data_IF_103624665032
#
_entry.id   IF_103624665032
#
_cell.length_a   1.000
_cell.length_b   1.000
_cell.length_c   1.000
_cell.angle_alpha   90.00
_cell.angle_beta   90.00
_cell.angle_gamma   90.00
#
_symmetry.space_group_name_H-M   'P 1'
#
loop_
_entity.id
_entity.type
_entity.pdbx_description
1 polymer ?
#
# COMPACT_ATOMS: atom_id res chain seq x y z
N UNK A 1 6.62 -75.61 -18.75
CA UNK A 1 5.16 -75.57 -17.19
C UNK A 1 5.22 -74.08 -17.27
N UNK A 2 3.29 -73.39 -17.67
CA UNK A 2 2.76 -72.09 -17.27
C UNK A 2 3.25 -71.52 -16.35
N UNK A 3 3.72 -69.71 -16.52
CA UNK A 3 2.86 -69.45 -15.45
C UNK A 3 2.71 -67.74 -16.05
N UNK A 4 1.19 -67.18 -16.19
CA UNK A 4 0.87 -66.44 -16.57
C UNK A 4 0.67 -65.44 -15.65
N UNK A 5 0.91 -63.88 -16.17
CA UNK A 5 0.50 -62.96 -15.44
C UNK A 5 0.88 -61.38 -16.42
N UNK A 6 0.34 -61.04 -17.46
CA UNK A 6 -0.80 -60.08 -17.02
C UNK A 6 -0.65 -59.12 -16.17
N UNK A 7 -0.48 -58.02 -15.62
CA UNK A 7 -0.95 -56.64 -15.04
C UNK A 7 -0.31 -55.38 -15.95
N UNK A 8 -1.40 -54.73 -16.46
CA UNK A 8 -0.76 -53.37 -17.64
C UNK A 8 -1.01 -52.15 -16.19
N UNK A 9 0.07 -51.86 -16.04
CA UNK A 9 0.40 -50.71 -15.49
C UNK A 9 0.06 -49.30 -15.51
N UNK A 10 -1.65 -48.88 -15.40
CA UNK A 10 -2.24 -47.56 -15.64
C UNK A 10 -1.57 -46.76 -14.84
N UNK A 11 -0.62 -46.53 -14.57
CA UNK A 11 0.21 -45.21 -13.59
C UNK A 11 -0.98 -43.82 -14.28
N UNK A 12 -2.29 -43.76 -13.67
CA UNK A 12 -2.93 -42.22 -13.94
C UNK A 12 -1.87 -41.14 -13.29
N UNK A 13 -1.60 -40.29 -14.57
CA UNK A 13 -1.01 -39.32 -14.00
C UNK A 13 -1.43 -37.96 -13.70
N UNK A 14 -1.96 -38.32 -12.12
CA UNK A 14 -2.09 -37.27 -11.61
C UNK A 14 -1.32 -35.82 -11.84
N UNK A 15 -1.70 -34.94 -12.55
CA UNK A 15 -1.31 -33.60 -12.25
C UNK A 15 -1.48 -33.02 -11.04
N UNK A 16 -0.40 -33.25 -10.24
CA UNK A 16 -0.14 -32.53 -9.01
C UNK A 16 -0.55 -31.10 -9.65
N UNK A 17 -1.27 -30.21 -9.89
CA UNK A 17 -1.89 -28.73 -8.92
C UNK A 17 -1.27 -28.76 -8.13
N UNK A 18 -0.07 -28.03 -8.05
CA UNK A 18 1.07 -27.54 -6.85
C UNK A 18 0.00 -26.28 -6.90
N UNK A 19 -0.72 -26.64 -5.89
CA UNK A 19 -1.09 -25.32 -5.36
C UNK A 19 -0.21 -25.28 -4.39
N UNK A 20 0.21 -23.95 -4.77
CA UNK A 20 1.39 -23.18 -4.14
C UNK A 20 0.60 -23.05 -2.51
N UNK A 21 1.30 -22.90 -1.30
CA UNK A 21 0.52 -22.64 -0.08
C UNK A 21 0.51 -20.79 -0.50
N UNK A 22 -1.09 -20.41 -0.78
CA UNK A 22 -1.00 -19.06 -1.40
C UNK A 22 -0.93 -18.59 0.55
N UNK A 23 -0.04 -17.92 0.82
CA UNK A 23 0.59 -16.97 1.59
C UNK A 23 -0.74 -16.17 1.20
N UNK A 24 -1.40 -16.18 2.02
CA UNK A 24 -2.91 -14.78 1.98
C UNK A 24 -2.16 -13.86 2.71
N UNK A 25 -1.63 -12.59 1.80
CA UNK A 25 -1.19 -11.84 1.72
C UNK A 25 -2.42 -11.08 2.05
N UNK A 26 -2.88 -11.14 3.18
CA UNK A 26 -4.00 -10.20 2.78
C UNK A 26 -4.21 -8.98 2.19
N UNK A 27 -5.23 -7.98 1.74
CA UNK A 27 -5.33 -6.94 0.87
C UNK A 27 -4.83 -5.88 1.39
N UNK A 28 -3.67 -5.31 1.00
CA UNK A 28 -3.33 -3.81 1.61
C UNK A 28 -4.70 -2.90 1.89
N UNK A 29 -4.69 -2.14 3.07
CA UNK A 29 -5.78 -1.41 3.71
C UNK A 29 -5.51 0.03 3.99
N UNK A 30 -6.14 0.92 4.34
CA UNK A 30 -5.52 1.88 4.65
C UNK A 30 -5.13 2.10 5.51
N UNK A 31 -4.60 2.75 6.00
CA UNK A 31 -3.71 3.16 7.52
C UNK A 31 -4.67 4.28 8.18
N UNK A 32 -4.62 4.57 9.79
CA UNK A 32 -5.23 5.54 10.29
C UNK A 32 -4.20 6.80 9.82
N UNK A 33 -4.30 7.81 9.43
CA UNK A 33 -3.47 9.19 9.64
C UNK A 33 -3.43 9.61 10.95
N UNK A 34 -2.48 10.02 11.41
CA UNK A 34 -2.89 10.54 12.74
C UNK A 34 -2.35 12.21 12.38
N UNK A 35 -1.05 12.80 11.38
CA UNK A 35 -0.73 13.95 11.30
C UNK A 35 -0.27 14.18 9.53
N UNK A 36 -0.72 15.66 9.12
CA UNK A 36 -0.11 15.69 7.99
C UNK A 36 0.83 16.70 7.70
N UNK A 37 1.98 16.60 7.58
CA UNK A 37 2.55 18.05 7.22
C UNK A 37 3.01 18.47 6.08
N UNK A 38 2.90 19.25 5.45
CA UNK A 38 2.73 19.69 4.10
C UNK A 38 3.89 21.22 4.04
N UNK A 39 4.19 21.33 3.14
CA UNK A 39 5.45 22.36 3.02
C UNK A 39 4.66 23.64 2.86
N UNK A 40 4.58 24.77 3.08
CA UNK A 40 4.24 26.45 3.07
C UNK A 40 3.83 26.46 1.30
N UNK A 41 5.15 25.91 0.85
CA UNK A 41 4.87 26.46 -0.70
C UNK A 41 6.02 25.54 -1.59
N UNK A 42 5.33 24.99 -3.14
CA UNK A 42 6.15 24.80 -3.67
C UNK A 42 6.33 24.93 -5.08
N UNK A 43 7.72 24.95 -5.99
CA UNK A 43 7.55 24.90 -7.47
C UNK A 43 6.74 24.55 -8.50
N UNK A 44 6.49 25.33 -9.44
CA UNK A 44 5.35 24.34 -10.35
C UNK A 44 5.35 23.04 -10.35
N UNK A 45 6.41 22.81 -10.83
CA UNK A 45 7.15 21.64 -11.41
C UNK A 45 8.20 20.47 -10.37
N UNK A 46 8.13 21.39 -9.16
CA UNK A 46 9.40 20.94 -8.43
C UNK A 46 8.78 19.74 -7.61
N UNK A 47 9.38 18.99 -7.24
CA UNK A 47 9.14 17.85 -5.98
C UNK A 47 8.86 18.59 -4.77
N UNK A 48 6.82 17.87 -4.64
CA UNK A 48 6.48 18.20 -3.48
C UNK A 48 6.66 16.91 -2.01
N UNK A 49 7.12 17.68 -1.46
CA UNK A 49 7.44 16.33 -0.52
C UNK A 49 6.28 16.39 0.71
N UNK A 50 5.63 15.14 0.97
CA UNK A 50 4.69 15.46 1.78
C UNK A 50 4.65 14.56 2.96
N UNK A 51 5.45 14.70 4.10
CA UNK A 51 5.45 13.76 5.62
C UNK A 51 4.41 13.57 5.98
N UNK A 52 3.61 11.94 6.48
CA UNK A 52 2.51 11.69 6.83
C UNK A 52 2.80 10.57 8.13
N UNK A 53 1.85 10.87 9.09
CA UNK A 53 2.38 10.18 10.50
C UNK A 53 0.68 9.29 10.61
N UNK A 54 1.24 8.15 10.39
CA UNK A 54 0.35 7.02 10.46
C UNK A 54 0.40 6.62 11.88
N UNK A 55 -0.75 5.73 12.45
CA UNK A 55 -0.69 4.43 13.31
C UNK A 55 -0.32 3.51 12.70
N UNK A 56 1.21 2.95 13.65
CA UNK A 56 1.65 1.99 12.90
C UNK A 56 2.26 1.03 14.23
N UNK A 57 2.04 0.19 14.18
CA UNK A 57 1.76 -1.30 15.45
C UNK A 57 0.50 -1.98 15.54
N UNK A 58 -0.02 -2.83 16.40
CA UNK A 58 -1.13 -2.80 16.78
C UNK A 58 -0.94 -4.38 15.82
N UNK A 59 -2.09 -4.44 14.71
CA UNK A 59 -2.51 -4.95 13.69
C UNK A 59 -1.81 -4.57 12.79
N UNK A 60 -1.32 -3.84 12.02
CA UNK A 60 -1.39 -3.43 11.23
C UNK A 60 0.19 -2.60 10.76
N UNK A 61 1.43 -2.60 9.63
CA UNK A 61 2.35 -1.76 9.54
C UNK A 61 1.83 -1.22 8.19
N UNK A 62 2.87 0.18 8.23
CA UNK A 62 2.82 0.96 6.48
C UNK A 62 3.63 0.10 5.55
N UNK A 63 3.21 0.18 4.42
CA UNK A 63 3.66 -1.03 3.44
C UNK A 63 4.19 0.26 2.09
N UNK A 64 3.27 1.05 1.68
CA UNK A 64 3.68 1.83 0.66
C UNK A 64 2.43 2.92 0.54
N UNK A 65 2.56 3.70 -0.28
CA UNK A 65 1.45 4.71 -0.29
C UNK A 65 1.70 4.24 -2.21
N UNK A 66 0.01 4.43 -2.36
CA UNK A 66 -0.28 4.81 -4.00
C UNK A 66 -1.37 6.43 -4.44
N UNK A 67 -0.54 6.58 -5.56
CA UNK A 67 -0.53 7.50 -5.71
C UNK A 67 -2.41 7.54 -6.61
N UNK A 68 -3.28 8.11 -6.47
CA UNK A 68 -4.99 8.32 -6.43
C UNK A 68 -5.21 9.11 -7.81
N UNK A 69 -4.78 10.12 -7.73
CA UNK A 69 -5.20 11.19 -8.33
C UNK A 69 -3.99 12.38 -8.19
N UNK A 70 -2.99 12.69 -9.91
CA UNK A 70 -2.45 14.09 -10.15
C UNK A 70 -3.36 15.00 -10.87
N UNK A 71 -3.44 16.18 -10.65
CA UNK A 71 -3.96 17.13 -11.38
C UNK A 71 -2.82 18.80 -11.25
N UNK A 72 -2.88 19.61 -11.68
CA UNK A 72 -2.16 21.05 -11.66
C UNK A 72 -3.20 21.25 -10.28
N UNK A 73 -3.91 21.01 -9.95
CA UNK A 73 -4.74 21.51 -8.41
C UNK A 73 -5.49 20.58 -7.24
N UNK A 74 -4.82 19.06 -7.81
CA UNK A 74 -5.17 18.24 -6.46
C UNK A 74 -3.85 17.20 -6.51
N UNK A 75 -3.45 16.57 -5.32
CA UNK A 75 -3.52 15.68 -5.45
C UNK A 75 -3.81 14.55 -4.18
N UNK A 76 -3.54 13.67 -4.73
CA UNK A 76 -4.57 12.29 -3.76
C UNK A 76 -4.09 11.26 -3.73
N UNK A 77 -3.15 10.64 -2.71
CA UNK A 77 -2.89 9.30 -2.34
C UNK A 77 -3.14 8.57 -1.58
N UNK A 78 -3.21 7.31 -1.15
CA UNK A 78 -3.64 6.43 -0.19
C UNK A 78 -2.22 5.92 0.33
N UNK A 79 -2.09 5.89 1.47
CA UNK A 79 -1.24 5.07 2.86
C UNK A 79 -1.82 4.05 3.09
N UNK A 80 -1.22 2.78 2.63
CA UNK A 80 -1.30 1.38 3.21
C UNK A 80 -0.93 0.92 3.82
N UNK A 81 -1.15 -0.19 4.53
CA UNK A 81 -0.35 -1.21 4.98
C UNK A 81 -1.37 -2.63 4.99
N UNK A 82 -0.56 -3.37 5.98
CA UNK A 82 -0.73 -4.62 5.86
C UNK A 82 -0.62 -5.36 7.20
N UNK A 83 -1.45 -6.95 7.34
CA UNK A 83 -1.95 -7.40 8.87
C UNK A 83 -0.18 -7.69 9.09
N UNK A 84 0.10 -8.02 9.95
CA UNK A 84 1.14 -8.29 10.50
C UNK A 84 0.91 -9.94 11.07
N UNK A 85 2.00 -10.53 10.51
CA UNK A 85 1.47 -12.52 10.40
C UNK A 85 1.99 -12.79 11.59
N UNK A 86 0.57 -13.92 12.37
CA UNK A 86 0.72 -14.47 13.27
C UNK A 86 0.63 -14.07 14.30
N UNK A 87 -0.19 -12.93 14.37
CA UNK A 87 -1.08 -11.87 15.88
C UNK A 87 -2.64 -12.46 15.70
N UNK A 88 -2.75 -13.38 17.05
CA UNK A 88 -3.95 -13.38 17.08
C UNK A 88 -5.04 -13.15 17.87
N UNK A 89 -4.36 -11.57 17.99
CA UNK A 89 -4.72 -10.45 18.62
C UNK A 89 -3.94 -9.45 17.99
N UNK A 90 -4.55 -8.05 18.26
CA UNK A 90 -4.29 -6.86 17.52
C UNK A 90 -3.34 -6.15 19.33
N UNK A 91 -2.30 -5.59 19.39
CA UNK A 91 -1.90 -5.14 20.56
C UNK A 91 -2.77 -3.55 20.29
N UNK A 92 -2.94 -2.94 21.53
CA UNK A 92 -3.25 -1.38 21.38
C UNK A 92 -1.88 -0.86 20.22
N UNK A 93 -2.16 -0.13 19.05
CA UNK A 93 -1.81 1.11 18.71
C UNK A 93 -0.75 1.81 19.56
N UNK A 94 0.56 1.24 19.16
CA UNK A 94 1.75 2.08 20.51
C UNK A 94 3.01 2.85 19.49
N UNK A 95 2.49 2.38 18.33
CA UNK A 95 4.14 2.96 16.99
C UNK A 95 3.05 4.36 16.30
N UNK A 96 3.95 5.43 16.67
CA UNK A 96 3.37 6.72 14.91
C UNK A 96 4.68 6.31 14.26
N UNK A 97 4.65 5.81 13.07
CA UNK A 97 5.89 6.65 12.30
C UNK A 97 5.53 7.41 11.09
N UNK A 98 6.23 8.00 10.88
CA UNK A 98 6.58 9.53 9.86
C UNK A 98 6.85 8.75 8.66
N UNK A 99 6.57 8.73 7.50
CA UNK A 99 6.58 8.66 6.18
C UNK A 99 6.52 9.76 4.76
N UNK A 100 7.36 9.49 4.18
CA UNK A 100 7.69 10.89 3.34
C UNK A 100 6.89 9.79 2.07
N UNK A 101 6.14 10.87 1.38
CA UNK A 101 6.20 10.71 -0.22
C UNK A 101 6.17 11.75 -1.32
N UNK A 102 6.39 11.91 -1.94
CA UNK A 102 7.01 12.72 -2.99
C UNK A 102 6.27 12.50 -4.29
N UNK A 103 6.05 13.51 -4.67
CA UNK A 103 5.38 13.74 -5.91
C UNK A 103 5.83 14.63 -6.73
N UNK A 104 6.47 14.01 -8.04
CA UNK A 104 7.25 14.97 -8.68
C UNK A 104 6.76 16.23 -9.64
N UNK A 105 6.16 16.38 -9.18
CA UNK A 105 5.26 17.65 -9.84
C UNK A 105 4.82 17.96 -11.57
N UNK A 106 4.41 16.27 -11.95
CA UNK A 106 3.93 16.47 -13.38
C UNK A 106 2.60 15.61 -12.93
N UNK A 107 1.13 16.18 -13.33
CA UNK A 107 1.34 17.97 -14.25
C UNK A 107 2.05 19.24 -13.74
N UNK A 108 2.25 20.32 -14.00
CA UNK A 108 2.16 21.47 -13.08
C UNK A 108 1.76 22.04 -12.37
N UNK A 109 1.72 22.35 -11.06
CA UNK A 109 0.37 22.61 -9.95
C UNK A 109 0.37 24.12 -10.96
N UNK A 110 -0.71 24.64 -10.05
CA UNK A 110 -1.70 25.97 -10.11
C UNK A 110 -2.32 25.88 -8.99
N UNK A 111 -2.07 27.08 -8.17
CA UNK A 111 -2.94 27.50 -7.00
C UNK A 111 -4.61 27.71 -7.63
N UNK A 112 -5.20 27.36 -6.38
CA UNK A 112 -4.52 26.94 -5.17
C UNK A 112 -4.33 24.97 -5.01
N UNK A 113 -3.38 24.66 -4.68
CA UNK A 113 -3.13 23.04 -4.73
C UNK A 113 -3.42 22.37 -3.53
N UNK A 114 -4.37 21.78 -3.56
CA UNK A 114 -4.95 20.82 -2.40
C UNK A 114 -4.15 19.27 -2.29
N UNK A 115 -3.95 18.82 -1.16
CA UNK A 115 -3.52 17.51 -0.89
C UNK A 115 -4.57 16.72 0.02
N UNK A 116 -4.70 15.49 -0.61
CA UNK A 116 -5.55 14.89 -0.26
C UNK A 116 -5.12 13.34 -0.04
N UNK A 117 -5.10 12.90 1.54
CA UNK A 117 -4.60 11.30 1.96
C UNK A 117 -5.53 10.57 2.66
N UNK A 118 -5.87 9.15 2.01
CA UNK A 118 -6.82 8.49 2.24
C UNK A 118 -8.20 9.30 2.08
N UNK A 119 -8.60 9.98 0.77
CA UNK A 119 -9.75 10.79 0.95
C UNK A 119 -10.07 11.39 1.53
N UNK A 120 -9.41 12.08 2.89
CA UNK A 120 -9.46 12.99 3.20
C UNK A 120 -8.49 14.45 3.19
N UNK A 121 -9.00 15.78 2.61
CA UNK A 121 -8.29 16.63 2.68
C UNK A 121 -7.10 17.11 4.05
N UNK A 122 -6.08 17.78 3.68
CA UNK A 122 -5.27 17.78 5.05
C UNK A 122 -4.43 19.33 4.83
N UNK A 123 -5.38 19.88 3.36
CA UNK A 123 -4.78 21.88 3.33
C UNK A 123 -4.04 22.00 2.02
N UNK A 124 -3.99 23.41 1.60
CA UNK A 124 -3.13 23.50 0.51
C UNK A 124 -1.95 23.82 0.60
N UNK A 125 -1.18 23.88 -0.62
CA UNK A 125 0.38 24.42 -0.63
C UNK A 125 0.25 25.37 -1.60
N UNK A 126 1.19 26.53 -1.68
CA UNK A 126 1.33 27.55 -2.49
C UNK A 126 1.94 27.28 -3.77
N UNK A 127 2.10 27.40 -4.63
CA UNK A 127 2.66 27.01 -6.01
C UNK A 127 3.21 28.54 -6.29
N UNK A 128 4.84 28.82 -6.36
CA UNK A 128 5.27 29.59 -6.48
C UNK A 128 5.94 29.93 -7.98
#
# INVERSE_FOLDING_TARGET
MNLKRMFLFMTLGLSACQTKPSEASSPPVALEVLDVKLPDSVGASEALTVTVSVADGGCYHFTNFEAKQRSASRLAFSVQGRPLAGSVGCPPVTGRVAEVYTDPGTPARTNPFEVFVNGKSYGTVSVK
#
